data_IF_811389542588
#
_entry.id   IF_811389542588
#
_cell.length_a   1.000
_cell.length_b   1.000
_cell.length_c   1.000
_cell.angle_alpha   90.00
_cell.angle_beta   90.00
_cell.angle_gamma   90.00
#
_symmetry.space_group_name_H-M   'P 1'
#
loop_
_entity.id
_entity.type
_entity.pdbx_description
1 polymer ?
#
# COMPACT_ATOMS: atom_id res chain seq x y z
N UNK A 1 9.97 4.62 14.75
CA UNK A 1 10.72 4.83 12.57
C UNK A 1 11.52 6.15 12.96
N UNK A 2 11.84 7.27 14.01
CA UNK A 2 13.54 8.28 14.04
C UNK A 2 14.27 7.39 14.23
N UNK A 3 14.88 6.30 14.85
CA UNK A 3 15.74 6.30 14.95
C UNK A 3 16.58 5.04 14.64
N UNK A 4 15.90 4.25 13.37
CA UNK A 4 16.35 3.90 12.59
C UNK A 4 17.42 4.11 11.50
N UNK A 5 17.44 5.36 11.62
CA UNK A 5 18.06 5.98 10.34
C UNK A 5 19.57 6.31 10.73
N UNK A 6 19.61 5.91 11.88
CA UNK A 6 21.10 6.02 12.97
C UNK A 6 21.62 4.84 12.35
N UNK A 7 21.89 3.75 11.71
CA UNK A 7 22.30 2.90 10.97
C UNK A 7 22.64 2.98 10.08
N UNK A 8 22.84 4.17 8.73
CA UNK A 8 22.72 4.34 7.97
C UNK A 8 23.39 4.98 7.94
N UNK A 9 24.98 5.73 7.16
CA UNK A 9 26.37 6.42 6.92
C UNK A 9 25.33 7.72 6.76
N UNK A 10 26.01 9.13 7.36
CA UNK A 10 25.50 10.24 6.87
C UNK A 10 25.21 10.87 5.48
N UNK A 11 26.05 10.23 4.90
CA UNK A 11 26.03 10.25 3.31
C UNK A 11 24.78 9.71 2.46
N UNK A 12 24.48 8.29 2.90
CA UNK A 12 23.20 7.96 2.71
C UNK A 12 21.95 8.09 2.99
N UNK A 13 21.70 8.83 4.11
CA UNK A 13 20.59 9.00 4.90
C UNK A 13 20.28 10.63 4.08
N UNK A 14 21.29 11.20 3.68
CA UNK A 14 21.11 13.22 3.22
C UNK A 14 20.43 12.45 1.59
N UNK A 15 21.13 11.53 1.08
CA UNK A 15 20.89 11.02 -0.72
C UNK A 15 19.28 10.56 -0.28
N UNK A 16 18.80 9.51 0.79
CA UNK A 16 17.50 8.85 0.50
C UNK A 16 16.70 9.87 0.97
N UNK A 17 16.97 11.12 1.52
CA UNK A 17 16.02 12.47 2.07
C UNK A 17 15.86 12.87 0.93
N UNK A 18 17.05 13.20 0.23
CA UNK A 18 16.88 14.18 -1.09
C UNK A 18 16.18 13.86 -2.46
N UNK A 19 15.81 12.15 -2.12
CA UNK A 19 14.82 11.46 -3.42
C UNK A 19 13.19 12.02 -2.83
N UNK A 20 12.82 12.74 -2.08
CA UNK A 20 11.49 13.21 -1.63
C UNK A 20 11.33 14.76 -1.52
N UNK A 21 10.89 14.98 -2.99
CA UNK A 21 10.74 16.52 -3.18
C UNK A 21 9.47 17.45 -2.12
N UNK A 22 9.65 18.40 -2.24
CA UNK A 22 9.00 18.77 -0.94
C UNK A 22 7.50 18.64 -1.08
N UNK A 23 6.62 18.53 -1.72
CA UNK A 23 5.23 17.86 -2.47
C UNK A 23 5.29 16.84 -2.37
N UNK A 24 6.13 15.95 -1.65
CA UNK A 24 5.87 14.29 -1.83
C UNK A 24 6.53 13.54 -2.98
N UNK A 25 6.63 13.95 -3.96
CA UNK A 25 6.77 13.97 -5.17
C UNK A 25 8.03 13.11 -5.09
N UNK A 26 8.02 11.21 -5.80
CA UNK A 26 9.31 10.61 -6.20
C UNK A 26 9.86 11.12 -7.32
N UNK A 27 11.44 10.79 -7.98
CA UNK A 27 10.97 10.60 -9.19
C UNK A 27 10.58 9.31 -10.11
N UNK A 28 10.53 9.53 -11.24
CA UNK A 28 9.49 8.45 -11.40
C UNK A 28 10.25 6.90 -11.97
N UNK A 29 12.15 7.08 -11.78
CA UNK A 29 12.61 6.12 -12.05
C UNK A 29 12.70 5.02 -10.58
N UNK A 30 11.89 5.54 -9.49
CA UNK A 30 11.91 4.44 -8.19
C UNK A 30 10.84 4.12 -7.98
N UNK A 31 10.11 4.33 -9.32
CA UNK A 31 8.53 3.46 -9.10
C UNK A 31 8.86 2.71 -10.63
N UNK A 32 10.10 1.76 -10.86
CA UNK A 32 9.96 1.11 -11.56
C UNK A 32 8.41 0.00 -11.88
N UNK A 33 8.13 -0.55 -13.26
CA UNK A 33 7.06 -1.85 -12.89
C UNK A 33 7.81 -2.85 -12.22
N UNK A 34 6.86 -3.39 -11.75
CA UNK A 34 7.15 -4.67 -10.87
C UNK A 34 7.22 -5.89 -12.17
N UNK A 35 8.56 -7.00 -12.18
CA UNK A 35 8.63 -7.77 -12.97
C UNK A 35 7.98 -8.90 -12.45
N UNK A 36 7.32 -9.11 -11.55
CA UNK A 36 6.88 -10.06 -11.63
C UNK A 36 5.56 -10.05 -9.89
N UNK A 37 4.62 -10.42 -9.68
CA UNK A 37 3.63 -10.60 -8.71
C UNK A 37 4.18 -10.02 -7.10
N UNK A 38 5.81 -10.94 -6.99
CA UNK A 38 6.44 -10.82 -5.82
C UNK A 38 7.26 -10.54 -6.58
N UNK A 39 7.86 -9.45 -6.73
CA UNK A 39 9.42 -9.01 -6.88
C UNK A 39 10.44 -8.97 -5.66
N UNK A 40 11.32 -9.47 -5.72
CA UNK A 40 12.38 -9.89 -4.75
C UNK A 40 13.33 -8.11 -4.63
N UNK A 41 13.49 -7.74 -4.03
CA UNK A 41 14.16 -6.00 -3.65
C UNK A 41 15.23 -6.41 -4.28
N UNK A 42 16.39 -7.55 -4.79
CA UNK A 42 17.64 -7.36 -5.68
C UNK A 42 17.05 -7.09 -7.19
N UNK A 43 16.00 -7.59 -7.46
CA UNK A 43 15.11 -7.44 -8.92
C UNK A 43 15.07 -6.01 -9.17
N UNK A 44 13.89 -5.34 -8.24
CA UNK A 44 13.33 -4.21 -8.31
C UNK A 44 14.86 -3.15 -8.00
N UNK A 45 15.93 -2.95 -6.88
CA UNK A 45 17.04 -2.75 -7.52
C UNK A 45 17.66 -2.57 -8.80
N UNK A 46 17.71 -4.13 -9.18
CA UNK A 46 18.13 -4.36 -10.39
C UNK A 46 17.69 -3.38 -11.83
N UNK A 47 16.62 -3.51 -11.84
CA UNK A 47 15.47 -2.40 -12.94
C UNK A 47 15.98 -0.72 -12.58
N UNK A 48 16.25 -0.59 -11.15
CA UNK A 48 17.02 0.82 -10.89
C UNK A 48 17.89 1.23 -11.04
N UNK A 49 18.87 0.28 -11.52
CA UNK A 49 20.42 0.64 -11.54
C UNK A 49 20.04 0.24 -13.37
N UNK A 50 19.42 -0.29 -13.98
CA UNK A 50 19.18 -0.43 -15.45
C UNK A 50 18.38 0.72 -16.15
N UNK A 51 17.99 1.76 -15.44
CA UNK A 51 17.35 3.14 -15.88
C UNK A 51 17.98 3.58 -17.18
N UNK A 52 17.22 3.79 -17.92
CA UNK A 52 18.15 4.35 -19.11
C UNK A 52 18.84 5.86 -18.29
N UNK A 53 20.35 6.07 -18.83
CA UNK A 53 20.69 7.35 -17.98
C UNK A 53 20.05 8.83 -18.48
N UNK A 54 19.42 8.84 -19.94
CA UNK A 54 19.05 10.40 -20.03
C UNK A 54 17.31 10.61 -19.34
N UNK A 55 16.95 9.00 -19.02
CA UNK A 55 15.86 9.55 -17.74
C UNK A 55 15.79 10.41 -16.78
N UNK A 56 16.82 10.26 -15.99
CA UNK A 56 17.20 10.14 -14.97
C UNK A 56 17.09 11.96 -14.56
N UNK A 57 18.01 12.58 -15.61
CA UNK A 57 17.56 14.16 -15.65
C UNK A 57 16.03 14.82 -15.86
N UNK A 58 15.61 13.95 -16.69
CA UNK A 58 14.25 14.69 -16.79
C UNK A 58 13.25 13.90 -15.81
N UNK A 59 13.01 12.92 -14.99
CA UNK A 59 12.26 12.31 -14.13
C UNK A 59 12.79 13.41 -12.84
N UNK A 60 13.91 13.73 -12.16
CA UNK A 60 14.38 14.80 -11.31
C UNK A 60 13.66 16.24 -11.84
N UNK A 61 13.81 16.54 -12.96
CA UNK A 61 13.13 17.49 -13.55
C UNK A 61 11.25 17.86 -13.04
N UNK A 62 11.06 16.99 -13.59
CA UNK A 62 9.61 16.73 -13.57
C UNK A 62 9.03 16.30 -11.70
N UNK A 63 9.63 15.53 -10.95
CA UNK A 63 9.46 15.79 -9.73
C UNK A 63 10.15 17.20 -8.64
N UNK A 64 10.60 18.26 -8.72
CA UNK A 64 11.48 19.01 -8.23
C UNK A 64 11.18 20.64 -9.15
N UNK A 65 11.40 20.67 -10.32
CA UNK A 65 11.16 22.00 -10.45
C UNK A 65 9.54 22.83 -10.86
N UNK A 66 8.44 22.07 -10.50
CA UNK A 66 7.04 22.36 -10.54
C UNK A 66 7.18 23.17 -9.20
N UNK A 67 7.39 22.55 -7.83
CA UNK A 67 7.77 23.30 -7.00
C UNK A 67 8.73 23.55 -5.94
N UNK A 68 9.90 23.06 -6.04
CA UNK A 68 10.80 23.19 -5.39
C UNK A 68 11.85 24.08 -5.92
N UNK A 69 11.77 24.50 -7.75
CA UNK A 69 12.39 25.14 -8.63
C UNK A 69 13.81 24.80 -8.81
N UNK A 70 14.11 24.39 -7.77
CA UNK A 70 15.67 23.48 -7.47
C UNK A 70 15.80 21.79 -7.46
N UNK A 71 16.47 21.16 -8.00
CA UNK A 71 17.00 19.54 -7.83
C UNK A 71 18.49 20.43 -6.22
N UNK A 72 18.15 19.00 -5.47
CA UNK A 72 18.92 19.05 -4.31
C UNK A 72 20.17 18.59 -4.91
N UNK A 73 21.08 19.09 -3.77
CA UNK A 73 22.27 19.26 -4.11
C UNK A 73 23.13 18.28 -4.66
N UNK A 74 22.80 16.67 -3.79
CA UNK A 74 23.87 15.37 -3.86
C UNK A 74 23.17 15.18 -5.10
N UNK A 75 21.50 15.04 -5.31
CA UNK A 75 21.52 14.65 -6.78
C UNK A 75 21.34 15.57 -8.07
N UNK A 76 21.72 17.12 -7.69
CA UNK A 76 22.25 17.51 -9.16
C UNK A 76 23.54 17.29 -9.47
N UNK A 77 24.72 17.13 -8.53
CA UNK A 77 25.82 16.62 -8.68
C UNK A 77 26.08 15.27 -9.05
N UNK A 78 25.02 14.87 -9.34
CA UNK A 78 25.02 12.94 -10.04
C UNK A 78 24.49 13.41 -11.46
N UNK A 79 24.16 14.19 -11.78
CA UNK A 79 23.35 14.46 -13.09
C UNK A 79 24.53 14.20 -14.01
N UNK A 80 25.93 14.47 -13.81
CA UNK A 80 27.05 14.30 -14.89
C UNK A 80 27.63 13.07 -14.82
N UNK A 81 26.77 11.98 -13.74
CA UNK A 81 27.09 10.32 -13.94
C UNK A 81 25.78 9.43 -13.68
N UNK A 82 25.00 9.97 -14.61
CA UNK A 82 23.69 9.37 -13.97
C UNK A 82 23.90 7.90 -13.32
N UNK A 83 24.44 6.76 -14.64
CA UNK A 83 24.52 5.69 -14.12
C UNK A 83 24.86 5.79 -12.54
N UNK A 84 26.06 5.96 -12.12
CA UNK A 84 26.81 6.47 -10.99
C UNK A 84 25.92 6.49 -9.99
N UNK A 85 25.20 7.57 -9.80
CA UNK A 85 23.89 8.19 -9.35
C UNK A 85 23.05 7.40 -8.82
N UNK A 86 22.78 6.38 -9.70
CA UNK A 86 21.57 5.47 -9.50
C UNK A 86 22.21 4.21 -9.08
N UNK A 87 23.30 3.72 -9.14
CA UNK A 87 23.95 2.94 -8.44
C UNK A 87 24.00 2.97 -6.88
N UNK A 88 24.61 4.02 -6.38
CA UNK A 88 24.78 4.85 -4.97
C UNK A 88 22.84 5.19 -4.60
N UNK A 89 22.65 5.75 -5.27
CA UNK A 89 20.68 5.19 -4.78
C UNK A 89 20.27 3.99 -4.46
N UNK A 90 20.73 3.19 -5.37
CA UNK A 90 20.42 1.59 -5.07
C UNK A 90 21.44 0.77 -4.12
N UNK A 91 22.18 1.10 -3.29
CA UNK A 91 23.16 1.05 -2.50
C UNK A 91 22.29 1.30 -0.98
N UNK A 92 21.66 2.88 -1.28
CA UNK A 92 21.72 3.08 -0.11
C UNK A 92 19.92 2.50 0.43
N UNK A 93 19.31 2.51 -0.53
CA UNK A 93 17.78 1.71 -0.36
C UNK A 93 18.58 0.51 0.01
N UNK A 94 18.93 -0.58 -0.41
CA UNK A 94 19.49 -1.62 0.04
C UNK A 94 20.00 -1.89 1.66
N UNK A 95 21.04 -0.87 1.76
CA UNK A 95 21.50 -1.01 2.96
C UNK A 95 20.25 -0.61 4.29
N UNK A 96 18.87 0.56 3.47
CA UNK A 96 17.80 0.56 4.33
C UNK A 96 16.68 -0.20 4.27
N UNK A 97 16.81 -0.84 3.05
CA UNK A 97 15.80 -2.48 3.50
C UNK A 97 16.66 -3.70 4.34
N UNK A 98 18.05 -3.56 4.22
CA UNK A 98 18.30 -4.77 5.13
C UNK A 98 18.60 -4.48 6.66
N UNK A 99 18.75 -3.39 7.00
CA UNK A 99 18.67 -2.51 8.24
C UNK A 99 17.46 -2.17 8.97
N UNK A 100 16.34 -1.57 8.25
CA UNK A 100 15.65 -0.91 8.65
C UNK A 100 14.34 -1.72 8.62
N UNK A 101 14.00 -2.10 7.39
CA UNK A 101 12.85 -2.87 6.37
C UNK A 101 12.84 -4.33 6.65
N UNK A 102 13.92 -4.94 6.55
CA UNK A 102 13.66 -6.44 6.70
C UNK A 102 13.39 -7.35 7.83
N UNK A 103 13.92 -6.68 8.88
CA UNK A 103 14.32 -7.59 9.85
C UNK A 103 12.81 -7.81 10.64
N UNK A 104 12.30 -6.13 10.79
CA UNK A 104 10.77 -6.39 11.88
C UNK A 104 9.73 -5.83 11.16
N UNK A 105 9.77 -4.72 10.30
CA UNK A 105 8.69 -4.51 9.10
C UNK A 105 8.19 -5.45 8.28
N UNK A 106 9.14 -5.42 7.39
CA UNK A 106 8.21 -6.56 5.89
C UNK A 106 7.63 -7.71 6.28
N UNK A 107 8.15 -8.30 7.29
CA UNK A 107 6.99 -9.61 7.44
C UNK A 107 5.47 -9.47 7.57
N UNK A 108 5.45 -8.50 8.19
CA UNK A 108 3.97 -7.92 8.90
C UNK A 108 3.57 -7.17 7.42
N UNK A 109 4.07 -5.92 7.08
CA UNK A 109 4.05 -5.51 5.60
C UNK A 109 3.77 -6.27 4.94
N UNK A 110 4.44 -7.64 4.42
CA UNK A 110 3.99 -8.31 3.39
C UNK A 110 2.74 -8.87 3.55
N UNK A 111 2.51 -9.33 4.94
CA UNK A 111 1.20 -10.21 5.15
C UNK A 111 0.00 -9.45 4.60
N UNK A 112 0.12 -7.89 4.91
CA UNK A 112 -0.66 -6.72 4.67
C UNK A 112 -1.16 -6.77 2.89
N UNK A 113 0.03 -6.19 2.22
CA UNK A 113 0.00 -6.65 0.44
C UNK A 113 -0.47 -7.82 0.42
N UNK A 114 0.00 -8.76 0.83
CA UNK A 114 -0.55 -10.17 -0.13
C UNK A 114 -2.27 -10.36 0.37
N UNK A 115 -2.18 -9.99 1.44
CA UNK A 115 -4.38 -10.07 2.32
C UNK A 115 -4.77 -9.40 1.26
N UNK A 116 -4.64 -7.64 0.76
CA UNK A 116 -5.22 -6.87 -0.06
C UNK A 116 -4.79 -7.40 -1.91
N UNK A 117 -4.01 -7.82 -2.08
CA UNK A 117 -3.37 -8.56 -3.34
C UNK A 117 -5.49 -9.74 -3.56
N UNK A 118 -5.03 -10.32 -2.76
CA UNK A 118 -6.34 -11.38 -2.83
C UNK A 118 -7.57 -10.90 -2.89
N UNK A 119 -7.73 -9.94 -1.60
CA UNK A 119 -9.02 -9.25 -2.00
C UNK A 119 -9.64 -8.87 -3.09
N UNK A 120 -8.66 -7.83 -3.95
CA UNK A 120 -8.25 -7.36 -5.20
C UNK A 120 -9.03 -8.53 -6.01
N UNK A 121 -8.07 -9.23 -6.31
CA UNK A 121 -8.63 -10.67 -6.89
C UNK A 121 -9.29 -11.40 -6.84
N UNK A 122 -10.25 -11.52 -5.73
CA UNK A 122 -11.54 -11.93 -5.54
C UNK A 122 -12.72 -10.58 -5.72
N UNK A 123 -12.66 -9.47 -5.59
CA UNK A 123 -13.56 -8.45 -6.02
C UNK A 123 -13.86 -8.36 -7.35
N UNK A 124 -12.20 -9.03 -8.36
CA UNK A 124 -11.85 -8.85 -9.88
C UNK A 124 -12.76 -9.57 -10.52
N UNK A 125 -12.83 -10.99 -10.20
CA UNK A 125 -13.48 -12.43 -10.00
C UNK A 125 -15.46 -11.98 -10.16
N UNK A 126 -15.58 -11.34 -9.09
CA UNK A 126 -16.92 -11.78 -8.95
C UNK A 126 -17.42 -10.71 -9.20
N UNK A 127 -17.37 -9.35 -9.94
CA UNK A 127 -17.79 -8.42 -10.59
C UNK A 127 -17.21 -7.36 -11.48
N UNK A 128 -15.81 -8.08 -11.99
CA UNK A 128 -14.85 -7.58 -12.82
C UNK A 128 -14.33 -6.10 -12.50
N UNK A 129 -14.22 -5.31 -13.76
CA UNK A 129 -13.55 -4.22 -13.15
C UNK A 129 -14.16 -2.91 -12.34
N UNK A 130 -15.52 -2.97 -12.85
CA UNK A 130 -16.29 -2.20 -11.76
C UNK A 130 -15.88 -2.43 -10.40
N UNK A 131 -16.35 -3.48 -10.06
CA UNK A 131 -16.41 -4.07 -8.60
C UNK A 131 -14.85 -3.95 -8.08
N UNK A 132 -13.29 -3.91 -9.04
CA UNK A 132 -12.53 -4.06 -8.23
C UNK A 132 -12.31 -2.37 -7.95
N UNK A 133 -12.84 -1.09 -8.97
CA UNK A 133 -12.34 0.06 -8.68
C UNK A 133 -12.79 0.96 -7.79
N UNK A 134 -14.07 0.26 -7.81
CA UNK A 134 -15.40 0.89 -7.06
C UNK A 134 -14.56 1.28 -5.38
N UNK A 135 -13.59 0.33 -4.57
CA UNK A 135 -13.28 0.74 -3.39
C UNK A 135 -11.51 0.62 -3.62
N UNK A 136 -10.93 0.81 -4.75
CA UNK A 136 -9.75 1.10 -4.51
C UNK A 136 -9.54 2.27 -4.45
N UNK A 137 -9.96 3.36 -4.75
CA UNK A 137 -9.83 4.97 -4.59
C UNK A 137 -11.04 5.75 -4.88
N UNK A 138 -11.32 6.61 -4.28
CA UNK A 138 -12.78 7.46 -4.01
C UNK A 138 -12.54 8.44 -5.60
N UNK A 139 -11.23 8.57 -5.87
CA UNK A 139 -10.78 9.49 -7.07
C UNK A 139 -10.62 8.65 -8.51
N UNK A 140 -10.69 7.13 -8.51
CA UNK A 140 -10.52 6.11 -9.28
C UNK A 140 -12.10 6.42 -9.70
N UNK A 141 -12.71 6.38 -10.66
CA UNK A 141 -13.65 6.15 -11.81
C UNK A 141 -13.38 5.68 -13.17
N UNK A 142 -13.85 4.02 -13.25
CA UNK A 142 -13.75 3.27 -14.22
C UNK A 142 -15.73 3.19 -14.60
N UNK A 143 -14.77 3.49 -16.24
CA UNK A 143 -16.75 3.42 -17.01
C UNK A 143 -16.27 2.80 -18.51
N UNK A 144 -16.63 1.88 -18.79
CA UNK A 144 -16.75 0.77 -19.92
C UNK A 144 -15.37 0.75 -20.35
N UNK A 145 -14.92 0.57 -19.77
CA UNK A 145 -12.71 0.30 -20.37
C UNK A 145 -12.05 1.77 -20.34
N UNK A 146 -12.74 2.35 -19.39
CA UNK A 146 -11.98 3.98 -19.58
C UNK A 146 -11.56 4.07 -18.33
N UNK A 147 -10.41 4.59 -17.40
CA UNK A 147 -10.06 4.93 -16.18
C UNK A 147 -9.99 6.06 -16.26
N UNK A 148 -10.74 7.07 -15.44
CA UNK A 148 -10.80 8.81 -15.32
C UNK A 148 -10.20 8.81 -13.68
N UNK A 149 -9.40 9.76 -13.81
CA UNK A 149 -8.66 9.93 -12.26
C UNK A 149 -9.01 11.00 -11.55
N UNK A 150 -9.81 11.75 -10.72
CA UNK A 150 -10.38 12.75 -10.01
C UNK A 150 -8.85 13.53 -9.50
N UNK A 151 -8.15 14.23 -9.96
CA UNK A 151 -7.12 14.70 -9.67
C UNK A 151 -6.60 16.11 -9.59
N UNK A 152 -7.04 17.02 -8.63
CA UNK A 152 -7.17 18.11 -8.76
C UNK A 152 -5.96 18.90 -9.14
N UNK A 153 -4.21 17.96 -9.16
CA UNK A 153 -3.22 18.38 -9.22
C UNK A 153 -2.32 17.16 -10.35
N UNK A 154 -3.21 16.47 -10.87
CA UNK A 154 -3.08 15.74 -11.85
C UNK A 154 -2.85 16.56 -13.20
N UNK A 155 -1.49 17.68 -13.72
CA UNK A 155 -1.11 18.33 -14.98
C UNK A 155 -1.10 17.16 -16.29
N UNK A 156 -0.68 15.86 -16.02
CA UNK A 156 -0.15 15.20 -16.87
C UNK A 156 -1.22 14.04 -17.39
N UNK A 157 -2.39 14.35 -16.80
CA UNK A 157 -3.47 12.94 -17.38
C UNK A 157 -4.72 13.59 -18.40
N UNK A 158 -4.97 13.31 -19.53
CA UNK A 158 -6.21 14.05 -19.97
C UNK A 158 -7.39 14.65 -19.39
N UNK A 159 -7.79 15.13 -19.05
CA UNK A 159 -9.27 15.83 -18.38
C UNK A 159 -10.51 14.75 -18.72
N UNK A 160 -10.48 13.52 -20.05
CA UNK A 160 -11.44 12.94 -20.17
C UNK A 160 -11.06 11.53 -19.91
N UNK A 161 -10.38 11.24 -18.81
CA UNK A 161 -10.17 9.62 -18.69
C UNK A 161 -8.69 9.27 -19.46
N UNK A 162 -8.32 7.91 -19.12
CA UNK A 162 -7.36 7.30 -19.46
C UNK A 162 -8.31 5.61 -20.45
N UNK A 163 -7.97 5.26 -21.58
CA UNK A 163 -9.01 4.37 -22.17
C UNK A 163 -7.61 3.23 -21.79
N UNK A 164 -8.35 1.85 -21.17
CA UNK A 164 -7.49 0.91 -20.30
C UNK A 164 -7.90 -0.55 -21.21
N UNK A 165 -8.88 -0.27 -21.52
CA UNK A 165 -9.94 -1.17 -21.85
C UNK A 165 -9.21 -2.17 -22.96
N UNK A 166 -8.96 -3.74 -23.28
CA UNK A 166 -8.30 -3.67 -23.65
C UNK A 166 -6.69 -3.98 -23.37
N UNK A 167 -6.04 -3.51 -22.88
CA UNK A 167 -4.82 -3.01 -22.45
C UNK A 167 -4.36 -3.39 -20.69
N UNK A 168 -2.86 -3.95 -20.51
CA UNK A 168 -2.52 -4.43 -19.48
C UNK A 168 -2.53 -3.29 -18.41
N UNK A 169 -3.26 -3.28 -17.24
CA UNK A 169 -2.99 -2.44 -16.03
C UNK A 169 -2.14 -3.16 -15.20
N UNK A 170 -1.46 -2.74 -14.28
CA UNK A 170 -0.87 -3.07 -13.32
C UNK A 170 -0.92 -2.12 -12.05
N UNK A 171 -1.60 -3.47 -11.06
CA UNK A 171 -1.79 -2.71 -9.42
C UNK A 171 -0.74 -3.00 -9.05
N UNK A 172 -0.25 -2.32 -8.11
CA UNK A 172 0.41 -1.81 -7.22
C UNK A 172 0.19 -1.47 -5.51
N UNK A 173 -0.57 -2.20 -4.53
CA UNK A 173 -0.34 -2.12 -3.01
C UNK A 173 0.82 -1.58 -2.44
N UNK A 174 0.30 -0.41 -1.49
CA UNK A 174 1.35 0.67 -1.23
C UNK A 174 1.17 0.52 0.39
N UNK A 175 2.09 1.10 1.35
CA UNK A 175 1.67 1.13 2.72
C UNK A 175 1.81 2.39 3.13
N UNK A 176 2.31 3.25 2.16
CA UNK A 176 3.06 4.64 2.17
C UNK A 176 2.10 5.32 1.80
N UNK A 177 1.14 5.63 0.66
CA UNK A 177 0.39 6.07 -0.19
C UNK A 177 -1.22 6.50 1.07
N UNK A 178 -1.55 7.39 0.92
CA UNK A 178 -2.82 8.07 1.28
C UNK A 178 -3.75 8.20 0.17
N UNK A 179 -3.49 7.80 -1.00
CA UNK A 179 -4.15 7.41 -2.30
C UNK A 179 -3.50 7.04 -3.18
N UNK A 180 -4.69 7.00 -4.50
CA UNK A 180 -3.76 6.23 -5.60
C UNK A 180 -3.43 7.26 -6.25
N UNK A 181 -1.53 6.86 -6.74
CA UNK A 181 -0.93 7.52 -7.55
C UNK A 181 -0.65 6.72 -8.79
N UNK A 182 -0.92 7.44 -10.04
CA UNK A 182 -1.23 7.14 -11.49
C UNK A 182 0.41 7.35 -12.12
N UNK A 183 0.63 6.48 -12.67
CA UNK A 183 2.01 6.55 -13.75
C UNK A 183 1.64 6.18 -14.88
N UNK A 184 1.32 7.15 -15.50
CA UNK A 184 0.22 6.77 -17.15
C UNK A 184 1.26 7.53 -17.60
N UNK A 185 2.20 6.79 -18.80
CA UNK A 185 2.66 7.36 -20.52
C UNK A 185 2.44 6.90 -21.76
N UNK A 186 2.08 7.57 -22.14
CA UNK A 186 1.68 7.37 -23.60
C UNK A 186 2.29 5.28 -24.15
N UNK A 187 3.10 5.18 -23.97
CA UNK A 187 3.79 4.19 -24.33
C UNK A 187 4.03 3.27 -23.15
N UNK A 188 4.04 3.46 -22.05
CA UNK A 188 4.19 2.87 -21.48
C UNK A 188 2.38 1.91 -20.53
N UNK A 189 3.10 0.41 -20.00
CA UNK A 189 2.01 -0.43 -19.49
C UNK A 189 1.19 0.67 -18.19
N UNK A 190 0.06 1.20 -17.85
CA UNK A 190 -0.54 2.07 -17.12
C UNK A 190 -0.25 1.33 -15.75
N UNK A 191 0.61 2.58 -14.47
CA UNK A 191 0.65 1.50 -13.30
C UNK A 191 -0.46 1.96 -12.56
N UNK A 192 -0.51 1.62 -11.55
CA UNK A 192 -1.51 2.27 -10.02
C UNK A 192 -1.27 1.70 -9.03
N UNK A 193 -0.46 3.01 -8.28
CA UNK A 193 0.17 2.43 -7.23
C UNK A 193 -0.91 2.83 -6.06
N UNK A 194 -1.78 2.07 -5.25
CA UNK A 194 -2.65 2.64 -4.11
C UNK A 194 -2.58 1.68 -2.98
N UNK A 195 -2.82 2.75 -2.06
CA UNK A 195 -2.93 2.76 -0.27
C UNK A 195 -3.76 0.70 -0.29
N UNK A 196 -2.92 -0.10 0.16
CA UNK A 196 -3.62 -1.03 0.92
C UNK A 196 -4.43 -1.42 1.60
N UNK A 197 -5.29 -2.08 1.49
CA UNK A 197 -6.11 -2.21 2.90
C UNK A 197 -5.54 -2.99 3.56
N UNK A 198 -5.75 -2.00 5.00
CA UNK A 198 -5.15 -2.66 6.49
C UNK A 198 -3.84 -1.62 6.46
N UNK A 199 -3.45 -0.86 5.25
CA UNK A 199 -2.21 0.31 5.89
C UNK A 199 -2.17 0.74 7.66
N UNK A 200 -3.55 0.92 7.72
CA UNK A 200 -3.74 1.69 8.99
C UNK A 200 -2.64 0.86 10.35
N UNK A 201 -3.23 -0.58 10.38
CA UNK A 201 -2.55 -1.54 10.95
C UNK A 201 -0.96 -1.85 10.96
N UNK A 202 -0.40 -0.93 10.08
CA UNK A 202 1.29 -1.22 10.03
C UNK A 202 1.52 -0.26 11.55
N UNK A 203 0.61 0.90 11.00
CA UNK A 203 1.39 2.24 12.24
C UNK A 203 1.44 1.76 14.05
N UNK A 204 2.54 0.78 13.58
CA UNK A 204 2.56 0.35 15.29
C UNK A 204 2.95 1.20 16.24
N UNK A 205 2.10 0.72 17.18
CA UNK A 205 2.13 1.77 18.81
C UNK A 205 1.62 2.94 18.52
N UNK A 206 0.98 3.40 17.38
CA UNK A 206 0.47 4.50 17.55
C UNK A 206 -0.83 4.12 18.36
N UNK A 207 -1.37 4.49 19.61
CA UNK A 207 -2.73 4.65 19.78
C UNK A 207 -3.89 4.76 19.15
N UNK A 208 -4.56 3.46 18.59
CA UNK A 208 -5.52 3.56 17.32
C UNK A 208 -6.53 4.99 17.90
N UNK A 209 -6.55 6.15 16.43
CA UNK A 209 -7.69 7.17 16.59
C UNK A 209 -9.16 6.75 17.32
N UNK A 210 -9.72 7.49 17.87
CA UNK A 210 -10.47 7.55 18.52
C UNK A 210 -11.43 6.49 18.47
N UNK A 211 -12.02 6.35 17.08
CA UNK A 211 -12.96 5.48 16.61
C UNK A 211 -13.00 3.95 17.51
N UNK A 212 -11.90 3.19 17.68
CA UNK A 212 -11.38 1.77 18.27
C UNK A 212 -11.66 2.43 19.35
N UNK A 213 -11.66 3.35 20.11
CA UNK A 213 -11.56 3.08 21.82
C UNK A 213 -13.31 2.92 21.94
N UNK A 214 -14.58 3.54 21.21
CA UNK A 214 -15.89 3.91 21.33
C UNK A 214 -16.27 1.81 21.51
N UNK A 215 -15.71 1.39 20.23
CA UNK A 215 -15.69 0.20 20.24
C UNK A 215 -14.92 -0.93 20.96
N UNK A 216 -14.13 -0.62 21.68
CA UNK A 216 -13.27 -1.32 22.80
C UNK A 216 -14.00 -1.18 24.23
N UNK A 217 -14.67 0.16 23.81
CA UNK A 217 -15.39 0.07 25.40
C UNK A 217 -17.10 -0.57 25.57
N UNK A 218 -17.09 -0.67 24.07
CA UNK A 218 -18.74 -1.42 23.95
C UNK A 218 -18.57 -2.98 24.24
N UNK A 219 -17.69 -3.27 23.25
CA UNK A 219 -17.59 -4.74 23.46
C UNK A 219 -16.70 -5.48 24.27
N UNK A 220 -15.47 -4.81 24.60
CA UNK A 220 -14.01 -5.03 25.16
C UNK A 220 -12.78 -5.43 24.14
N UNK A 221 -11.83 -4.94 24.47
CA UNK A 221 -10.67 -4.95 23.87
C UNK A 221 -10.20 -6.49 23.07
N UNK A 222 -10.35 -7.35 23.53
CA UNK A 222 -10.19 -8.48 22.78
C UNK A 222 -11.36 -9.06 21.32
N UNK A 223 -12.62 -8.82 21.69
CA UNK A 223 -13.96 -8.62 20.75
C UNK A 223 -13.93 -7.50 19.85
N UNK A 224 -13.68 -6.16 20.05
CA UNK A 224 -13.10 -5.35 19.36
C UNK A 224 -12.47 -5.85 18.08
N UNK A 225 -11.16 -6.01 18.73
CA UNK A 225 -9.89 -6.72 17.38
C UNK A 225 -10.74 -7.27 16.85
N UNK A 226 -10.81 -8.46 17.51
CA UNK A 226 -12.09 -9.83 16.28
C UNK A 226 -12.87 -9.19 15.32
N UNK A 227 -13.33 -8.11 15.50
CA UNK A 227 -14.53 -7.46 14.91
C UNK A 227 -14.21 -6.61 13.73
N UNK A 228 -13.17 -6.20 13.90
CA UNK A 228 -12.15 -5.19 12.86
C UNK A 228 -11.42 -6.15 11.79
N UNK A 229 -10.95 -7.09 12.36
CA UNK A 229 -10.05 -7.88 11.64
C UNK A 229 -10.87 -8.75 10.99
N UNK A 230 -12.35 -8.83 10.87
CA UNK A 230 -13.22 -9.60 9.99
C UNK A 230 -13.50 -8.99 9.27
N UNK A 231 -12.91 -7.48 8.87
CA UNK A 231 -13.24 -7.12 7.48
C UNK A 231 -13.03 -7.44 6.02
N UNK A 232 -12.16 -9.27 6.37
CA UNK A 232 -12.30 -10.11 5.61
C UNK A 232 -12.55 -11.00 6.06
N UNK A 233 -13.11 -12.53 5.27
CA UNK A 233 -13.47 -13.70 6.09
C UNK A 233 -12.07 -14.49 6.61
N UNK A 234 -11.81 -14.77 7.96
CA UNK A 234 -11.00 -15.83 8.29
C UNK A 234 -11.01 -16.86 9.19
N UNK A 235 -10.49 -17.87 9.10
CA UNK A 235 -10.86 -19.18 10.21
C UNK A 235 -10.52 -18.46 11.43
N UNK A 236 -10.62 -19.30 12.65
CA UNK A 236 -10.29 -19.16 13.79
C UNK A 236 -8.77 -19.21 14.07
N UNK A 237 -8.17 -19.92 13.78
CA UNK A 237 -6.67 -20.16 13.18
C UNK A 237 -6.07 -19.20 12.69
N UNK A 238 -6.14 -18.64 11.64
CA UNK A 238 -6.19 -17.35 11.40
C UNK A 238 -5.89 -16.69 11.93
N UNK A 239 -6.49 -16.03 12.87
CA UNK A 239 -7.09 -14.63 13.46
C UNK A 239 -6.49 -15.27 14.93
N UNK A 240 -6.14 -16.06 15.42
CA UNK A 240 -5.46 -16.45 16.56
C UNK A 240 -4.38 -15.87 16.21
N UNK A 241 -3.31 -16.52 15.11
CA UNK A 241 -2.10 -16.39 14.69
C UNK A 241 -1.88 -15.05 14.27
N UNK A 242 -3.34 -13.73 13.83
CA UNK A 242 -2.95 -12.27 14.09
C UNK A 242 -2.45 -11.75 15.36
N UNK A 243 -3.67 -12.36 16.06
CA UNK A 243 -3.92 -11.91 17.54
C UNK A 243 -2.50 -12.31 18.72
N UNK A 244 -2.07 -13.40 18.27
CA UNK A 244 -0.99 -14.10 19.37
C UNK A 244 -1.45 -14.74 20.24
N UNK A 245 -2.78 -15.11 20.15
CA UNK A 245 -3.47 -16.24 21.26
C UNK A 245 -3.99 -17.28 20.86
N UNK A 246 -4.67 -18.45 21.67
CA UNK A 246 -4.83 -19.54 21.34
C UNK A 246 -6.10 -19.74 20.31
N UNK A 247 -6.02 -20.33 19.04
CA UNK A 247 -7.83 -20.46 18.47
C UNK A 247 -8.88 -20.93 19.32
N UNK A 248 -8.64 -21.30 20.68
CA UNK A 248 -9.55 -21.65 22.01
C UNK A 248 -10.20 -20.16 22.33
N UNK A 249 -9.46 -19.46 22.73
CA UNK A 249 -10.32 -18.18 22.92
C UNK A 249 -10.40 -17.33 22.00
N UNK A 250 -9.85 -17.52 20.76
CA UNK A 250 -10.73 -16.68 19.25
C UNK A 250 -12.33 -17.57 19.04
N UNK A 251 -12.68 -18.65 19.53
CA UNK A 251 -13.54 -19.41 19.40
C UNK A 251 -14.41 -18.80 20.79
N UNK A 252 -14.08 -18.73 21.77
CA UNK A 252 -14.82 -18.27 22.72
C UNK A 252 -15.15 -16.76 22.42
N UNK A 253 -14.66 -15.76 22.13
CA UNK A 253 -14.96 -14.40 21.72
C UNK A 253 -15.56 -14.29 20.13
N UNK A 254 -15.54 -15.03 19.33
CA UNK A 254 -16.61 -15.57 17.92
C UNK A 254 -17.84 -15.46 18.39
N UNK A 255 -17.71 -16.56 18.94
CA UNK A 255 -19.57 -17.16 19.88
C UNK A 255 -20.21 -15.97 20.43
N UNK A 256 -19.62 -14.84 21.57
CA UNK A 256 -20.20 -13.92 21.99
C UNK A 256 -20.57 -13.22 20.32
N UNK A 257 -19.98 -12.50 19.64
CA UNK A 257 -20.07 -12.08 18.74
C UNK A 257 -21.06 -12.43 17.78
N UNK A 258 -21.07 -13.59 17.43
CA UNK A 258 -22.29 -14.42 16.53
C UNK A 258 -23.54 -14.21 17.46
N UNK A 259 -23.68 -14.32 18.45
CA UNK A 259 -25.18 -14.61 19.38
C UNK A 259 -25.04 -12.95 19.25
N UNK A 260 -24.28 -11.94 19.49
CA UNK A 260 -24.46 -10.87 19.64
C UNK A 260 -25.13 -10.06 17.77
N UNK A 261 -25.58 -11.30 16.90
CA UNK A 261 -25.02 -10.98 15.91
C UNK A 261 -24.41 -9.99 14.63
N UNK A 262 -23.09 -9.76 15.14
CA UNK A 262 -22.23 -8.95 14.67
C UNK A 262 -21.35 -10.02 13.64
N UNK A 263 -21.25 -10.99 13.76
CA UNK A 263 -20.74 -12.11 13.07
C UNK A 263 -21.64 -12.93 12.98
N UNK A 264 -21.15 -13.92 11.20
CA UNK A 264 -21.96 -15.40 10.73
C UNK A 264 -20.32 -16.12 10.57
N UNK A 265 -20.83 -17.25 10.36
CA UNK A 265 -20.24 -18.42 10.07
C UNK A 265 -20.40 -18.99 8.82
N UNK A 266 -19.44 -19.07 8.11
CA UNK A 266 -19.77 -19.78 6.63
C UNK A 266 -18.68 -20.83 6.45
N UNK A 267 -19.14 -22.00 6.20
CA UNK A 267 -18.20 -23.41 5.72
C UNK A 267 -17.75 -23.08 4.17
N UNK A 268 -16.53 -23.46 4.49
CA UNK A 268 -16.01 -22.98 3.14
C UNK A 268 -15.15 -24.68 2.68
N UNK A 269 -15.28 -25.25 2.41
CA UNK A 269 -15.01 -27.22 2.20
C UNK A 269 -14.44 -27.65 3.69
N UNK A 270 -13.20 -27.42 4.18
CA UNK A 270 -12.92 -28.14 5.28
C UNK A 270 -13.02 -27.18 6.22
N UNK A 271 -13.10 -26.00 5.71
CA UNK A 271 -12.74 -24.78 6.94
C UNK A 271 -13.86 -24.35 7.27
N UNK A 272 -14.14 -23.66 8.71
CA UNK A 272 -14.83 -22.90 8.93
C UNK A 272 -14.22 -20.91 8.91
N UNK A 273 -15.04 -20.44 7.81
CA UNK A 273 -14.58 -18.94 8.00
C UNK A 273 -15.71 -18.40 8.78
N UNK A 274 -15.24 -17.13 9.50
CA UNK A 274 -16.12 -16.14 10.28
C UNK A 274 -15.89 -14.54 8.91
N UNK A 275 -16.92 -13.68 9.26
CA UNK A 275 -17.23 -13.02 8.16
C UNK A 275 -18.16 -12.00 9.22
N UNK A 276 -18.29 -11.05 9.52
CA UNK A 276 -19.38 -9.32 9.58
C UNK A 276 -20.31 -9.68 8.98
N UNK A 277 -21.06 -9.40 9.84
CA UNK A 277 -22.64 -9.32 8.96
C UNK A 277 -22.73 -7.72 9.00
N UNK A 278 -23.53 -7.23 8.54
CA UNK A 278 -24.00 -5.65 7.92
C UNK A 278 -24.15 -4.81 9.24
N UNK A 279 -24.89 -5.32 10.58
CA UNK A 279 -24.83 -5.08 11.73
C UNK A 279 -23.71 -4.78 12.08
N UNK A 280 -22.52 -5.92 12.10
CA UNK A 280 -21.08 -5.58 12.40
C UNK A 280 -20.45 -4.52 11.68
N UNK A 281 -20.79 -4.56 10.34
CA UNK A 281 -20.08 -3.46 9.51
C UNK A 281 -20.50 -1.98 9.60
N UNK A 282 -22.28 -2.14 9.86
CA UNK A 282 -22.31 -0.89 10.48
C UNK A 282 -22.25 -0.55 11.84
N UNK A 283 -22.08 -1.10 12.71
CA UNK A 283 -20.96 -0.60 14.29
C UNK A 283 -19.46 -0.19 14.32
N UNK A 284 -18.57 -1.14 13.07
CA UNK A 284 -17.31 -0.38 12.50
C UNK A 284 -17.47 0.80 12.14
N UNK A 285 -18.35 0.48 11.24
CA UNK A 285 -18.59 2.22 10.31
C UNK A 285 -18.86 3.40 11.11
N UNK A 286 -19.92 3.18 12.09
CA UNK A 286 -20.46 3.88 12.83
C UNK A 286 -19.20 5.00 13.78
N UNK A 287 -18.16 3.94 13.99
CA UNK A 287 -17.16 4.67 14.86
C UNK A 287 -16.27 5.35 14.05
N UNK A 288 -16.65 6.47 13.22
CA UNK A 288 -15.61 6.58 12.27
C UNK A 288 -16.40 8.35 11.79
N UNK A 289 -16.99 8.70 12.68
CA UNK A 289 -18.17 10.34 13.07
C UNK A 289 -17.17 10.67 13.80
#
# INVERSE_FOLDING_TARGET
MRDTFTELGPGQTRLLRSLIASNRWLPDFLTPHPASPRPHIRDELATLRATPPERVPRDLERAYLPHDRTIPTPLRHGLHTPGRLLGEIADALQAYWSSCLAPAWWPRARSVLESDITHRARRLASGGADALFTDLDPRLNWDHGTLAVACERARTLPANGVAIGGTRLVLTPTLFAQGAITAIAPEETPLIIYPARGHGTMAGDQTPAMPHRTLERLLGRPRARLLLLLDQPASTTELAHRLGVTPSAVSQHLAVLREARLTRRTRNGRSVLYSRTPLGDDLCAGTGG
#
